data_IF_263255160205
#
_entry.id   IF_263255160205
#
_cell.length_a   1.000
_cell.length_b   1.000
_cell.length_c   1.000
_cell.angle_alpha   90.00
_cell.angle_beta   90.00
_cell.angle_gamma   90.00
#
_symmetry.space_group_name_H-M   'P 1'
#
loop_
_entity.id
_entity.type
_entity.pdbx_description
1 polymer ?
#
# COMPACT_ATOMS: atom_id res chain seq x y z
N UNK A 1 -27.37 50.86 -8.74
CA UNK A 1 -28.28 49.63 -8.20
C UNK A 1 -28.19 48.68 -9.15
N UNK A 2 -28.82 49.06 -10.65
CA UNK A 2 -28.75 47.93 -11.46
C UNK A 2 -27.89 46.88 -11.87
N UNK A 3 -26.51 47.81 -12.02
CA UNK A 3 -25.30 47.62 -12.43
C UNK A 3 -25.18 46.45 -11.23
N UNK A 4 -24.50 46.42 -10.24
CA UNK A 4 -24.04 45.77 -8.91
C UNK A 4 -24.77 44.64 -8.50
N UNK A 5 -26.73 44.80 -8.79
CA UNK A 5 -27.30 43.09 -8.86
C UNK A 5 -27.21 42.46 -10.03
N UNK A 6 -26.91 42.81 -11.71
CA UNK A 6 -26.43 41.93 -12.80
C UNK A 6 -25.05 41.70 -11.92
N UNK A 7 -23.78 42.29 -11.98
CA UNK A 7 -22.78 41.95 -11.31
C UNK A 7 -22.58 40.61 -10.04
N UNK A 8 -23.79 40.84 -9.26
CA UNK A 8 -23.91 39.86 -8.26
C UNK A 8 -24.39 38.24 -9.11
N UNK A 9 -25.67 38.52 -9.34
CA UNK A 9 -26.58 37.52 -10.20
C UNK A 9 -25.73 36.72 -11.46
N UNK A 10 -24.60 37.08 -12.13
CA UNK A 10 -23.57 36.45 -12.88
C UNK A 10 -22.59 36.24 -12.43
N UNK A 11 -21.89 36.84 -11.78
CA UNK A 11 -20.62 36.39 -11.29
C UNK A 11 -20.50 35.70 -10.06
N UNK A 12 -21.31 36.16 -9.25
CA UNK A 12 -20.83 35.36 -7.69
C UNK A 12 -21.97 34.14 -8.01
N UNK A 13 -23.43 34.28 -8.40
CA UNK A 13 -24.14 33.38 -8.01
C UNK A 13 -24.09 32.22 -9.24
N UNK A 14 -24.33 32.49 -10.44
CA UNK A 14 -23.83 31.68 -11.92
C UNK A 14 -22.22 31.29 -11.79
N UNK A 15 -21.28 32.28 -12.19
CA UNK A 15 -20.23 31.95 -11.90
C UNK A 15 -19.42 31.07 -10.88
N UNK A 16 -19.28 31.24 -10.12
CA UNK A 16 -18.76 31.26 -8.63
C UNK A 16 -19.79 29.80 -8.09
N UNK A 17 -20.70 29.53 -8.75
CA UNK A 17 -21.66 28.47 -8.04
C UNK A 17 -21.75 28.63 -6.27
N UNK A 18 -21.98 30.15 -6.06
CA UNK A 18 -21.79 30.68 -4.41
C UNK A 18 -23.02 29.67 -3.64
N UNK A 19 -24.40 29.70 -4.52
CA UNK A 19 -25.50 28.54 -4.07
C UNK A 19 -25.00 27.33 -3.51
N UNK A 20 -24.11 26.76 -4.33
CA UNK A 20 -23.64 25.35 -3.84
C UNK A 20 -22.90 25.16 -2.95
N UNK A 21 -23.08 24.17 -2.11
CA UNK A 21 -21.59 23.39 -1.09
C UNK A 21 -21.62 22.37 -1.80
N UNK A 22 -20.17 22.30 -1.93
CA UNK A 22 -19.64 21.56 -2.26
C UNK A 22 -18.71 20.19 -1.18
N UNK A 23 -19.32 19.25 -0.97
CA UNK A 23 -19.18 18.38 0.16
C UNK A 23 -17.98 17.52 -0.90
N UNK A 24 -16.82 17.55 -0.21
CA UNK A 24 -15.66 16.35 -1.14
C UNK A 24 -16.05 14.88 -0.99
N UNK A 25 -16.04 14.37 -2.35
CA UNK A 25 -16.85 12.94 -2.07
C UNK A 25 -15.96 11.57 -1.54
N UNK A 26 -16.40 11.47 0.47
CA UNK A 26 -15.08 10.54 1.16
C UNK A 26 -15.40 9.50 0.46
N UNK A 27 -14.74 8.70 -0.29
CA UNK A 27 -14.88 7.07 -0.08
C UNK A 27 -13.61 6.52 0.69
N UNK A 28 -14.33 5.27 1.20
CA UNK A 28 -13.02 4.34 2.21
C UNK A 28 -12.89 3.35 0.84
N UNK A 29 -11.74 2.91 0.74
CA UNK A 29 -11.60 1.68 0.13
C UNK A 29 -11.25 0.83 1.44
N UNK A 30 -11.65 -0.52 1.19
CA UNK A 30 -10.78 -1.71 2.14
C UNK A 30 -9.80 -2.40 1.30
N UNK A 31 -8.71 -2.25 1.53
CA UNK A 31 -7.87 -3.14 1.09
C UNK A 31 -7.71 -4.34 2.03
N UNK A 32 -7.81 -5.82 1.79
CA UNK A 32 -7.43 -7.28 2.11
C UNK A 32 -6.55 -7.62 1.95
N UNK A 33 -5.61 -7.70 2.56
CA UNK A 33 -4.38 -8.45 2.02
C UNK A 33 -4.91 -10.13 1.93
N UNK A 34 -4.29 -10.59 0.75
CA UNK A 34 -4.47 -12.43 0.51
C UNK A 34 -3.19 -13.10 0.83
N UNK A 35 -2.94 -14.00 1.13
CA UNK A 35 -2.07 -14.94 0.90
C UNK A 35 -1.19 -15.08 -0.39
N UNK A 36 -0.13 -15.16 -0.41
CA UNK A 36 0.13 -15.22 -1.76
C UNK A 36 0.84 -16.94 -1.84
N UNK A 37 -0.05 -17.30 -3.04
CA UNK A 37 -0.30 -18.74 -3.37
C UNK A 37 0.23 -18.76 -4.32
N UNK A 38 0.99 -19.94 -4.85
CA UNK A 38 1.25 -20.68 -6.06
C UNK A 38 0.61 -20.63 -7.38
N UNK A 39 -0.52 -19.95 -7.16
CA UNK A 39 -1.35 -20.06 -8.39
C UNK A 39 -2.79 -20.51 -8.23
N UNK A 40 -2.99 -20.54 -6.65
CA UNK A 40 -4.00 -21.38 -6.68
C UNK A 40 -4.72 -20.38 -5.69
N UNK A 41 -6.10 -21.04 -5.58
CA UNK A 41 -7.08 -20.50 -4.32
C UNK A 41 -6.83 -20.60 -2.96
N UNK A 42 -6.06 -19.56 -1.74
CA UNK A 42 -5.57 -19.82 -0.70
C UNK A 42 -6.57 -20.28 0.03
N UNK A 43 -7.92 -20.27 -0.16
CA UNK A 43 -9.50 -21.30 0.63
C UNK A 43 -9.19 -22.44 0.71
N UNK A 44 -8.78 -22.94 -0.42
CA UNK A 44 -7.91 -24.58 -0.78
C UNK A 44 -7.32 -24.86 0.03
N UNK A 45 -7.18 -26.01 1.20
CA UNK A 45 -6.02 -27.07 1.82
C UNK A 45 -5.17 -27.35 1.05
N UNK A 46 -4.97 -27.57 -0.13
CA UNK A 46 -3.82 -27.89 -0.83
C UNK A 46 -3.21 -27.23 -1.65
N UNK A 47 -3.75 -25.62 -1.07
CA UNK A 47 -3.07 -24.69 -1.71
C UNK A 47 -1.63 -24.48 -1.25
N UNK A 48 -0.61 -24.12 -1.20
CA UNK A 48 0.50 -23.77 -1.35
C UNK A 48 1.08 -22.07 -1.58
N UNK A 49 1.73 -21.88 -0.30
CA UNK A 49 2.29 -20.66 -0.07
C UNK A 49 3.23 -20.16 -0.89
N UNK A 50 3.27 -19.12 -1.76
CA UNK A 50 4.53 -18.68 -2.41
C UNK A 50 5.53 -17.84 -1.57
N UNK A 51 5.63 -17.92 -0.29
CA UNK A 51 6.60 -16.95 0.55
C UNK A 51 7.83 -17.43 -0.11
N UNK A 52 9.14 -16.14 -0.54
CA UNK A 52 10.49 -16.52 -0.28
C UNK A 52 10.82 -16.87 0.99
N UNK A 53 11.79 -17.71 0.64
CA UNK A 53 12.44 -18.38 1.97
C UNK A 53 13.30 -17.13 2.32
N UNK A 54 13.06 -17.21 4.10
CA UNK A 54 13.82 -16.10 4.93
C UNK A 54 15.44 -15.52 4.15
N UNK A 55 16.09 -16.91 3.98
CA UNK A 55 17.10 -16.48 3.39
C UNK A 55 16.96 -15.39 1.89
N UNK A 56 15.85 -15.31 1.09
CA UNK A 56 15.91 -14.71 0.32
C UNK A 56 15.44 -13.54 0.38
N UNK A 57 15.21 -13.40 1.50
CA UNK A 57 14.37 -11.22 2.09
C UNK A 57 15.85 -10.89 1.82
N UNK A 58 15.71 -9.46 1.34
CA UNK A 58 16.49 -8.35 1.30
C UNK A 58 16.98 -8.20 2.63
N UNK A 59 16.18 -8.14 3.36
CA UNK A 59 16.66 -7.46 4.94
C UNK A 59 16.78 -8.43 5.61
N UNK A 60 17.30 -9.63 5.36
CA UNK A 60 17.15 -10.85 6.42
C UNK A 60 18.84 -10.53 7.24
N UNK A 61 20.07 -10.17 6.68
CA UNK A 61 20.46 -9.63 7.06
C UNK A 61 20.97 -8.25 7.62
N UNK A 62 20.01 -7.17 7.22
CA UNK A 62 19.69 -5.54 7.45
C UNK A 62 20.45 -5.79 9.01
N UNK A 63 19.80 -6.22 9.59
CA UNK A 63 20.10 -6.32 11.13
C UNK A 63 20.78 -7.02 12.03
N UNK A 64 21.33 -7.92 11.68
CA UNK A 64 22.25 -9.31 12.30
C UNK A 64 22.98 -9.33 12.32
N UNK A 65 23.86 -9.29 13.14
CA UNK A 65 25.64 -9.11 12.84
C UNK A 65 26.17 -10.65 12.67
N UNK A 66 24.61 -11.86 13.24
CA UNK A 66 25.26 -13.09 13.23
C UNK A 66 24.60 -13.71 12.02
N UNK A 67 24.34 -12.97 10.61
CA UNK A 67 23.89 -13.33 9.35
C UNK A 67 24.45 -12.93 8.29
N UNK A 68 25.10 -13.84 7.33
CA UNK A 68 25.74 -13.54 5.97
C UNK A 68 25.56 -13.30 4.82
N UNK A 69 25.39 -12.53 4.14
CA UNK A 69 24.87 -12.40 2.95
C UNK A 69 26.15 -13.19 1.95
N UNK A 70 25.19 -14.29 1.32
CA UNK A 70 26.01 -15.12 0.07
C UNK A 70 25.85 -14.44 -1.22
N UNK A 71 27.07 -14.90 -2.12
CA UNK A 71 26.91 -14.54 -3.43
C UNK A 71 25.84 -14.38 -4.54
N UNK A 72 25.26 -15.37 -4.19
CA UNK A 72 23.85 -15.66 -4.76
C UNK A 72 22.78 -14.53 -4.16
N UNK A 73 23.19 -13.95 -3.50
CA UNK A 73 21.88 -12.91 -2.59
C UNK A 73 20.86 -13.67 -1.31
N UNK A 74 21.58 -14.86 -1.64
CA UNK A 74 21.19 -15.55 -0.35
C UNK A 74 21.65 -15.39 1.43
N UNK A 75 20.94 -15.37 2.25
CA UNK A 75 21.20 -14.93 3.82
C UNK A 75 21.59 -16.31 4.21
N UNK A 76 22.78 -16.70 5.45
CA UNK A 76 22.60 -17.44 6.22
C UNK A 76 23.00 -17.26 7.10
N UNK A 77 22.34 -17.96 8.28
CA UNK A 77 22.90 -17.38 9.71
C UNK A 77 24.29 -18.24 9.83
N UNK A 78 24.83 -17.30 10.99
CA UNK A 78 26.36 -17.87 11.24
C UNK A 78 26.05 -18.38 12.54
N UNK A 79 25.89 -19.78 12.39
CA UNK A 79 25.71 -21.02 13.58
C UNK A 79 26.85 -20.88 13.96
N UNK A 80 26.86 -20.50 15.22
CA UNK A 80 28.15 -20.57 16.39
C UNK A 80 27.99 -22.16 16.67
N UNK A 81 28.67 -22.98 16.02
CA UNK A 81 28.72 -24.48 16.78
C UNK A 81 29.15 -24.24 18.20
N UNK A 82 28.47 -24.07 19.22
CA UNK A 82 28.90 -24.52 20.38
C UNK A 82 28.56 -25.85 20.85
N UNK A 83 29.54 -26.56 20.82
CA UNK A 83 29.86 -27.20 21.99
C UNK A 83 29.90 -28.97 21.30
#
# INVERSE_FOLDING_TARGET
>A
MFFIVVYILVYQLIGNLGYLKFNDAQNTVRLTLQEPTAGCNPNDTGCKDSFAPLSHLPYCCAQNSSCKTNDDGSCSLLVQTGA
#
